data_IF_021167181676
#
_entry.id   IF_021167181676
#
_cell.length_a   1.000
_cell.length_b   1.000
_cell.length_c   1.000
_cell.angle_alpha   90.00
_cell.angle_beta   90.00
_cell.angle_gamma   90.00
#
_symmetry.space_group_name_H-M   'P 1'
#
loop_
_entity.id
_entity.type
_entity.pdbx_description
1 polymer ?
#
# COMPACT_ATOMS: atom_id res chain seq x y z
N UNK A 1 14.03 -34.27 -34.27
CA UNK A 1 13.31 -33.14 -33.90
C UNK A 1 12.96 -34.00 -32.34
N UNK A 2 13.45 -32.94 -31.42
CA UNK A 2 13.64 -32.96 -29.96
C UNK A 2 12.82 -33.41 -29.55
N UNK A 3 12.49 -34.61 -28.77
CA UNK A 3 10.64 -34.87 -27.96
C UNK A 3 11.40 -33.94 -27.13
N UNK A 4 10.74 -32.73 -26.91
CA UNK A 4 10.25 -32.18 -25.55
C UNK A 4 9.35 -32.11 -24.72
N UNK A 5 9.46 -33.86 -24.35
CA UNK A 5 8.73 -33.89 -23.02
C UNK A 5 9.45 -33.71 -21.91
N UNK A 6 9.20 -32.32 -21.10
CA UNK A 6 9.40 -32.13 -19.88
C UNK A 6 9.13 -33.19 -18.67
N UNK A 7 10.11 -33.82 -18.09
CA UNK A 7 9.85 -34.87 -17.25
C UNK A 7 8.92 -34.69 -16.15
N UNK A 8 8.40 -35.37 -15.09
CA UNK A 8 7.51 -35.29 -14.03
C UNK A 8 8.47 -34.56 -12.86
N UNK A 9 10.03 -34.94 -12.90
CA UNK A 9 11.16 -34.55 -11.89
C UNK A 9 10.79 -32.57 -12.25
N UNK A 10 11.00 -32.54 -13.65
CA UNK A 10 11.36 -31.11 -14.15
C UNK A 10 10.26 -30.45 -13.26
N UNK A 11 8.69 -30.81 -14.01
CA UNK A 11 7.57 -30.28 -13.77
C UNK A 11 7.51 -30.26 -11.83
N UNK A 12 7.84 -31.06 -11.19
CA UNK A 12 7.64 -30.84 -9.71
C UNK A 12 8.95 -29.78 -9.54
N UNK A 13 10.36 -29.83 -9.76
CA UNK A 13 10.66 -28.46 -9.09
C UNK A 13 10.25 -27.13 -9.72
N UNK A 14 9.93 -26.84 -10.39
CA UNK A 14 9.29 -25.88 -11.22
C UNK A 14 8.16 -25.38 -10.13
N UNK A 15 7.32 -26.22 -10.19
CA UNK A 15 6.19 -25.75 -9.06
C UNK A 15 6.65 -25.34 -7.53
N UNK A 16 7.64 -26.46 -7.60
CA UNK A 16 8.06 -26.32 -5.83
C UNK A 16 9.28 -24.51 -5.71
N UNK A 17 9.44 -24.24 -6.67
CA UNK A 17 10.13 -23.10 -7.19
C UNK A 17 8.70 -22.00 -6.81
N UNK A 18 8.34 -21.86 -7.64
CA UNK A 18 7.00 -21.20 -8.26
C UNK A 18 5.82 -21.02 -6.64
N UNK A 19 6.14 -22.19 -5.77
CA UNK A 19 5.07 -21.78 -4.41
C UNK A 19 6.08 -21.26 -3.76
N UNK A 20 7.55 -21.66 -3.95
CA UNK A 20 8.18 -20.91 -2.80
C UNK A 20 8.50 -19.35 -3.25
N UNK A 21 8.23 -19.16 -4.26
CA UNK A 21 8.48 -17.40 -4.10
C UNK A 21 7.57 -16.87 -4.34
N UNK A 22 6.08 -17.41 -4.33
CA UNK A 22 4.85 -17.03 -4.37
C UNK A 22 4.81 -16.97 -2.77
N UNK A 23 4.71 -17.89 -1.94
CA UNK A 23 4.71 -17.88 -0.44
C UNK A 23 5.66 -16.67 0.55
N UNK A 24 6.31 -16.59 -0.09
CA UNK A 24 7.86 -15.44 0.32
C UNK A 24 6.97 -14.16 -0.47
N UNK A 25 6.94 -13.93 -0.92
CA UNK A 25 5.96 -12.96 -1.86
C UNK A 25 4.80 -12.38 -1.09
N UNK A 26 3.96 -13.46 -0.88
CA UNK A 26 2.40 -13.19 -0.02
C UNK A 26 3.20 -12.77 1.23
N UNK A 27 3.99 -13.13 1.95
CA UNK A 27 4.37 -13.13 3.42
C UNK A 27 5.55 -11.52 3.49
N UNK A 28 5.73 -10.99 2.82
CA UNK A 28 6.59 -9.76 2.52
C UNK A 28 5.25 -8.76 2.15
N UNK A 29 3.97 -9.02 1.40
CA UNK A 29 3.03 -8.25 1.26
C UNK A 29 2.11 -8.07 2.21
N UNK A 30 1.90 -9.12 2.98
CA UNK A 30 0.84 -9.25 4.04
C UNK A 30 1.64 -8.70 4.79
N UNK A 31 2.73 -8.39 5.52
CA UNK A 31 3.78 -7.74 6.35
C UNK A 31 3.95 -6.45 6.21
N UNK A 32 4.31 -5.71 4.82
CA UNK A 32 4.01 -4.60 4.19
C UNK A 32 2.66 -4.22 4.74
N UNK A 33 1.60 -4.51 4.34
CA UNK A 33 0.49 -4.34 4.29
C UNK A 33 0.05 -4.14 5.66
N UNK A 34 0.15 -5.06 7.35
CA UNK A 34 -0.16 -4.85 8.16
C UNK A 34 1.31 -3.71 8.98
N UNK A 35 2.22 -3.19 8.66
CA UNK A 35 3.31 -2.22 8.70
C UNK A 35 2.26 -0.87 8.38
N UNK A 36 2.28 -0.84 7.41
CA UNK A 36 1.86 0.44 6.08
C UNK A 36 0.55 1.14 6.92
N UNK A 37 -0.46 0.42 7.85
CA UNK A 37 -1.83 0.50 8.60
C UNK A 37 -1.55 0.92 9.94
N UNK A 38 -0.40 0.85 10.61
CA UNK A 38 0.06 0.32 12.11
C UNK A 38 -0.09 2.15 12.77
N UNK A 39 0.65 3.11 12.10
CA UNK A 39 0.79 4.69 12.34
C UNK A 39 0.09 5.54 11.28
N UNK A 40 -1.35 5.81 11.40
CA UNK A 40 -1.82 7.22 11.25
C UNK A 40 -1.01 7.36 12.28
N UNK A 41 0.33 8.65 12.26
CA UNK A 41 0.09 9.66 13.16
C UNK A 41 -0.85 10.30 13.44
N UNK A 42 -1.26 10.12 14.49
CA UNK A 42 -2.01 11.16 14.58
C UNK A 42 -1.55 12.62 14.38
N UNK A 43 -2.62 13.23 14.05
CA UNK A 43 -1.59 14.33 13.18
C UNK A 43 -2.02 15.47 14.60
N UNK A 44 -0.68 15.79 14.90
CA UNK A 44 -0.49 16.97 16.38
C UNK A 44 -1.41 17.89 16.46
N UNK A 45 -2.64 18.25 15.62
CA UNK A 45 -3.40 19.24 15.67
C UNK A 45 -4.74 18.61 14.90
N UNK A 46 -6.14 18.62 15.79
CA UNK A 46 -7.14 17.90 15.47
C UNK A 46 -7.39 19.07 14.50
N UNK A 47 -7.31 19.00 12.81
CA UNK A 47 -8.45 20.05 11.97
C UNK A 47 -6.78 20.85 11.81
N UNK A 48 -5.60 20.32 11.20
CA UNK A 48 -5.21 21.07 10.15
C UNK A 48 -5.83 20.59 8.73
N UNK A 49 -7.39 21.45 8.78
CA UNK A 49 -7.65 22.26 7.46
C UNK A 49 -7.16 23.80 7.70
N UNK A 50 -6.15 23.78 6.59
CA UNK A 50 -5.51 24.83 6.88
C UNK A 50 -6.84 26.11 6.93
N UNK A 51 -7.02 26.71 7.98
CA UNK A 51 -7.95 28.07 8.42
C UNK A 51 -7.52 29.13 7.36
N UNK A 52 -7.30 28.96 6.39
CA UNK A 52 -7.06 30.06 5.73
C UNK A 52 -8.20 30.91 6.57
N UNK A 53 -7.10 32.12 6.80
CA UNK A 53 -8.05 33.68 7.76
C UNK A 53 -8.83 34.04 6.65
N UNK A 54 -10.51 33.44 6.94
CA UNK A 54 -11.65 34.09 6.55
C UNK A 54 -12.14 34.97 7.80
N UNK A 55 -11.39 36.31 8.27
CA UNK A 55 -12.06 37.63 8.83
C UNK A 55 -13.07 37.78 8.24
N UNK A 56 -14.33 36.86 9.10
CA UNK A 56 -15.74 37.69 8.65
C UNK A 56 -15.83 38.46 9.94
N UNK A 57 -15.94 39.18 9.13
CA UNK A 57 -16.90 40.37 9.95
C UNK A 57 -17.97 40.61 10.00
N UNK A 58 -18.37 41.00 11.00
CA UNK A 58 -19.42 40.92 11.68
C UNK A 58 -20.67 41.27 10.92
N UNK A 59 -20.84 41.89 10.07
CA UNK A 59 -21.47 42.30 8.77
C UNK A 59 -22.06 41.44 8.00
N UNK A 60 -20.58 40.30 7.73
CA UNK A 60 -21.25 39.27 6.51
C UNK A 60 -20.82 39.53 5.30
N UNK A 61 -19.69 40.01 4.90
CA UNK A 61 -19.04 39.57 4.00
C UNK A 61 -17.45 39.45 4.34
N UNK A 62 -17.05 38.17 3.15
CA UNK A 62 -16.04 37.84 3.12
C UNK A 62 -14.69 38.63 2.28
N UNK A 63 -13.80 38.96 2.40
CA UNK A 63 -12.65 39.57 1.91
C UNK A 63 -12.12 38.31 1.65
N UNK A 64 -11.62 37.96 0.46
CA UNK A 64 -10.28 37.28 0.38
C UNK A 64 -9.30 37.70 -0.44
N UNK A 65 -7.84 38.05 0.37
CA UNK A 65 -6.74 38.64 -0.42
C UNK A 65 -6.10 36.92 -1.57
#
# INVERSE_FOLDING_TARGET
>A
MADSTTSPRELLWRTAIVAGVSTVGALVWSSRRRSAGGRHEMPDLPGAHEDGTAHVTPDGRLQQD
#
